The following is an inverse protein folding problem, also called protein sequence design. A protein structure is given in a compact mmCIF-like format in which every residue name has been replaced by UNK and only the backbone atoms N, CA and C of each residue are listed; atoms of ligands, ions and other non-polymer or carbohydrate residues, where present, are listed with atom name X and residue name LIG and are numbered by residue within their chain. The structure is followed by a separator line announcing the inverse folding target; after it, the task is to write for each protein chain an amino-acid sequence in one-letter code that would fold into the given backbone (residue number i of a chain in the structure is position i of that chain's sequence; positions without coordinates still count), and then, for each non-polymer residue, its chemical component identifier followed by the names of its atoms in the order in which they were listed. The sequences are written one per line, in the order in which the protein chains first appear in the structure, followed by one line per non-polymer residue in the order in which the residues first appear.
data_IF_745926552824
#
_entry.id   IF_745926552824
#
_cell.length_a   1.000
_cell.length_b   1.000
_cell.length_c   1.000
_cell.angle_alpha   90.00
_cell.angle_beta   90.00
_cell.angle_gamma   90.00
#
_symmetry.space_group_name_H-M   'P 1'
#
loop_
_entity.id
_entity.type
_entity.pdbx_description
1 polymer ?
#
# COMPACT_ATOMS: atom_id res chain seq x y z
N UNK A 1 6.26 10.29 3.61
CA UNK A 1 5.78 8.35 4.07
C UNK A 1 6.51 8.31 5.37
N UNK A 2 5.53 7.85 6.28
CA UNK A 2 6.43 7.36 7.47
C UNK A 2 6.53 5.75 7.65
N UNK A 3 5.05 5.14 7.38
CA UNK A 3 5.06 4.00 7.36
C UNK A 3 4.10 3.49 6.40
N UNK A 4 4.25 1.83 5.88
CA UNK A 4 3.08 1.45 5.29
C UNK A 4 2.84 -0.19 5.49
N UNK A 5 1.69 -0.63 5.33
CA UNK A 5 1.59 -1.80 5.97
C UNK A 5 0.29 -2.58 4.43
N UNK A 6 0.19 -3.94 4.92
CA UNK A 6 -0.80 -4.43 3.81
C UNK A 6 -1.29 -5.92 4.55
N UNK A 7 -1.98 -6.09 3.97
CA UNK A 7 -3.20 -7.56 4.52
C UNK A 7 -3.97 -7.79 3.03
N UNK A 8 -3.34 -9.44 3.28
CA UNK A 8 -4.39 -10.17 2.67
C UNK A 8 -5.57 -11.10 3.35
N UNK A 9 -6.92 -10.95 2.81
CA UNK A 9 -7.96 -11.82 3.96
C UNK A 9 -8.85 -12.64 2.60
N UNK A 10 -9.06 -13.64 3.20
CA UNK A 10 -9.30 -14.57 2.85
C UNK A 10 -10.99 -15.26 3.71
N UNK A 11 -12.16 -15.58 2.75
CA UNK A 11 -13.48 -15.54 3.62
C UNK A 11 -13.09 -17.16 3.77
N UNK A 12 -14.29 -17.97 5.07
CA UNK A 12 -14.21 -19.58 5.11
C UNK A 12 -12.90 -20.16 4.54
N UNK A 13 -11.83 -19.44 5.02
CA UNK A 13 -10.27 -20.08 4.77
C UNK A 13 -10.27 -21.74 5.74
N UNK A 14 -9.86 -22.85 5.28
CA UNK A 14 -9.41 -24.01 5.95
C UNK A 14 -7.95 -24.30 6.30
N UNK A 15 -7.64 -24.91 7.55
CA UNK A 15 -6.09 -24.51 7.77
C UNK A 15 -6.10 -25.84 7.86
N UNK A 16 -4.40 -26.21 7.85
CA UNK A 16 -4.43 -27.67 8.06
C UNK A 16 -4.87 -28.67 9.12
N UNK A 17 -5.19 -28.66 9.91
CA UNK A 17 -5.72 -29.32 10.70
C UNK A 17 -7.22 -29.46 10.49
N UNK A 18 -7.97 -28.69 9.16
CA UNK A 18 -9.30 -29.24 8.87
C UNK A 18 -10.40 -27.78 9.70
N UNK A 19 -9.42 -26.83 10.13
CA UNK A 19 -10.53 -25.71 11.03
C UNK A 19 -10.79 -24.54 9.91
N UNK A 20 -12.07 -24.51 9.83
CA UNK A 20 -12.69 -23.18 9.08
C UNK A 20 -12.98 -22.54 9.62
N UNK A 21 -11.88 -21.38 9.02
CA UNK A 21 -11.78 -19.61 9.76
C UNK A 21 -12.42 -19.21 9.03
N UNK A 22 -13.71 -18.28 9.73
CA UNK A 22 -14.39 -17.23 8.69
C UNK A 22 -14.00 -16.79 8.16
N UNK A 23 -12.84 -15.68 8.40
CA UNK A 23 -11.89 -14.59 8.05
C UNK A 23 -10.42 -15.29 8.63
N UNK A 24 -9.40 -16.03 7.59
CA UNK A 24 -7.96 -15.77 8.06
C UNK A 24 -7.32 -14.51 6.99
N UNK A 25 -6.94 -13.77 7.91
CA UNK A 25 -6.35 -12.77 7.76
C UNK A 25 -4.06 -13.05 7.81
N UNK A 26 -3.36 -12.62 6.83
CA UNK A 26 -1.99 -12.60 6.70
C UNK A 26 -1.71 -11.13 6.22
N UNK A 27 -0.44 -10.58 6.56
CA UNK A 27 0.28 -9.23 6.02
C UNK A 27 1.08 -8.86 7.00
N UNK A 28 2.08 -8.10 6.53
CA UNK A 28 3.11 -7.24 7.46
C UNK A 28 2.37 -5.72 7.29
N UNK A 29 2.03 -5.55 8.78
CA UNK A 29 1.02 -4.41 9.68
C UNK A 29 1.66 -3.06 9.00
N UNK A 30 1.14 -1.66 9.30
CA UNK A 30 2.05 -0.83 9.50
C UNK A 30 2.88 -0.29 10.40
N UNK A 31 2.66 -0.99 11.55
CA UNK A 31 3.80 -1.21 12.99
C UNK A 31 4.22 -2.22 13.28
N UNK A 32 4.08 -3.65 12.73
CA UNK A 32 4.45 -4.33 13.69
C UNK A 32 4.47 -5.81 12.12
N UNK A 33 5.43 -6.73 12.26
CA UNK A 33 5.36 -7.63 11.21
C UNK A 33 5.78 -8.91 11.87
N UNK A 34 5.43 -9.62 11.20
CA UNK A 34 5.57 -11.29 12.02
C UNK A 34 6.76 -12.19 10.67
N UNK A 35 7.73 -11.99 11.04
CA UNK A 35 8.54 -12.52 9.47
C UNK A 35 9.04 -14.55 9.65
N UNK A 36 8.27 -14.65 10.87
CA UNK A 36 8.63 -15.83 11.07
C UNK A 36 7.56 -17.24 10.91
N UNK A 37 6.47 -16.35 10.91
CA UNK A 37 4.97 -17.12 11.08
C UNK A 37 3.81 -16.80 10.20
N UNK A 38 3.62 -15.15 9.72
CA UNK A 38 2.94 -14.46 9.22
C UNK A 38 3.76 -14.43 7.74
N UNK A 39 4.63 -13.82 7.63
CA UNK A 39 4.61 -13.26 5.89
C UNK A 39 6.66 -13.59 5.93
N UNK A 40 6.56 -14.66 5.47
CA UNK A 40 8.00 -15.49 5.60
C UNK A 40 9.08 -15.45 4.47
N UNK A 41 10.00 -14.50 4.81
CA UNK A 41 11.14 -14.42 3.54
C UNK A 41 11.56 -16.04 2.94
N UNK A 42 11.81 -15.98 1.74
CA UNK A 42 11.89 -17.46 0.79
C UNK A 42 13.50 -17.22 0.22
N UNK A 43 14.75 -17.98 1.06
CA UNK A 43 15.74 -18.19 0.41
C UNK A 43 15.53 -18.12 -1.07
N UNK A 44 16.62 -17.37 -1.80
CA UNK A 44 16.77 -17.53 -3.66
C UNK A 44 17.68 -18.14 -3.74
N UNK A 45 17.58 -18.63 -4.81
CA UNK A 45 18.55 -19.40 -5.04
C UNK A 45 19.91 -19.29 -5.31
N UNK A 46 20.21 -18.00 -5.53
CA UNK A 46 21.43 -17.11 -5.09
C UNK A 46 21.95 -17.09 -3.73
N UNK A 47 21.03 -17.81 -2.30
CA UNK A 47 21.37 -17.79 -1.02
C UNK A 47 21.10 -16.78 -0.10
N UNK A 48 20.61 -15.47 -0.96
CA UNK A 48 19.74 -14.43 -0.49
C UNK A 48 18.24 -14.13 -0.10
N UNK A 49 17.72 -13.48 0.40
CA UNK A 49 16.60 -13.40 1.11
C UNK A 49 15.83 -12.49 0.01
N UNK A 50 16.84 -11.13 -0.13
CA UNK A 50 16.78 -10.10 -1.20
C UNK A 50 18.12 -10.26 -1.75
N UNK A 51 17.68 -10.17 -3.12
CA UNK A 51 18.59 -9.80 -4.11
C UNK A 51 18.72 -8.16 -5.36
N UNK A 52 19.45 -7.02 -5.12
CA UNK A 52 19.53 -6.43 -5.73
C UNK A 52 20.03 -6.15 -7.27
N UNK A 53 19.51 -5.96 -8.42
CA UNK A 53 20.59 -5.81 -10.09
C UNK A 53 20.14 -4.44 -9.90
N UNK A 54 21.68 -4.08 -10.62
CA UNK A 54 22.18 -2.97 -11.07
C UNK A 54 22.21 -3.12 -12.72
N UNK A 55 21.38 -1.67 -13.31
CA UNK A 55 21.67 -1.80 -15.10
C UNK A 55 23.03 -1.86 -15.09
N UNK A 56 23.82 -0.94 -14.26
CA UNK A 56 25.20 -0.70 -14.35
C UNK A 56 26.14 -0.91 -13.50
N UNK A 57 27.41 -1.05 -13.78
CA UNK A 57 28.54 -1.17 -12.49
C UNK A 57 28.12 0.66 -11.78
N UNK A 58 28.13 0.76 -10.57
CA UNK A 58 28.50 1.60 -10.21
C UNK A 58 29.69 2.24 -9.89
N UNK A 59 30.36 3.50 -10.38
CA UNK A 59 31.42 3.96 -10.65
C UNK A 59 32.12 4.14 -9.15
N UNK A 60 33.19 3.63 -9.09
CA UNK A 60 34.56 4.11 -8.14
C UNK A 60 34.90 5.36 -8.20
N UNK A 61 34.93 5.88 -6.97
CA UNK A 61 35.10 7.31 -6.53
C UNK A 61 36.06 7.31 -5.04
N UNK A 62 37.24 8.12 -5.86
CA UNK A 62 38.61 7.81 -5.07
C UNK A 62 38.63 9.45 -5.02
N UNK A 63 38.81 10.02 -3.46
CA UNK A 63 39.36 11.52 -3.23
C UNK A 63 40.33 11.60 -2.40
N UNK A 64 41.50 11.82 -2.94
CA UNK A 64 42.89 11.97 -2.44
C UNK A 64 43.66 9.97 -2.00
N UNK A 65 43.29 9.25 -2.79
CA UNK A 65 43.54 7.76 -2.74
C UNK A 65 42.74 7.01 -1.98
N UNK A 66 41.56 7.92 -1.16
CA UNK A 66 40.87 7.46 -0.26
C UNK A 66 39.21 6.78 -0.96
N UNK A 67 38.91 5.73 -1.35
CA UNK A 67 37.36 5.30 -1.43
C UNK A 67 36.51 5.85 -0.95
N UNK A 68 35.48 6.89 -1.61
CA UNK A 68 34.07 7.46 -1.18
C UNK A 68 32.77 7.25 -1.07
N UNK A 69 32.96 6.23 -1.91
CA UNK A 69 31.60 5.20 -2.39
C UNK A 69 31.52 3.60 -1.02
N UNK A 70 30.87 3.29 -0.71
CA UNK A 70 30.69 1.92 0.06
C UNK A 70 30.81 0.57 -1.44
N UNK A 71 31.18 -0.50 -0.52
CA UNK A 71 32.02 -1.53 -0.93
C UNK A 71 30.70 -2.13 -1.66
N UNK A 72 30.94 -2.37 -2.77
CA UNK A 72 30.07 -2.83 -3.69
C UNK A 72 31.25 -4.01 -4.69
N UNK A 73 30.53 -5.08 -4.94
CA UNK A 73 28.84 -5.29 -4.48
C UNK A 73 28.90 -5.80 -3.23
N UNK A 74 28.01 -5.89 -2.47
CA UNK A 74 27.38 -6.57 -0.84
C UNK A 74 27.16 -8.00 -1.52
N UNK A 75 26.93 -8.67 -0.54
CA UNK A 75 26.04 -10.04 -1.15
C UNK A 75 24.67 -9.62 -1.38
N UNK A 76 24.21 -10.05 -2.39
CA UNK A 76 23.16 -9.78 -3.18
C UNK A 76 23.10 -9.08 -3.79
N UNK A 77 23.92 -8.31 -4.30
CA UNK A 77 23.96 -7.29 -5.80
C UNK A 77 24.60 -8.10 -6.53
N UNK A 78 24.18 -7.09 -7.53
CA UNK A 78 24.76 -7.97 -9.20
C UNK A 78 24.42 -6.59 -10.00
N UNK A 79 25.45 -6.57 -11.49
CA UNK A 79 25.27 -6.14 -12.15
C UNK A 79 24.91 -6.68 -13.62
N UNK A 80 23.55 -7.11 -13.52
CA UNK A 80 23.20 -7.48 -14.48
C UNK A 80 21.45 -7.21 -14.89
N UNK A 81 21.71 -6.49 -16.25
CA UNK A 81 20.88 -5.79 -17.00
C UNK A 81 19.78 -6.17 -17.62
N UNK A 82 19.74 -7.24 -17.76
CA UNK A 82 18.69 -8.28 -18.16
C UNK A 82 17.55 -9.06 -17.46
N UNK A 83 18.39 -8.63 -16.20
CA UNK A 83 17.50 -8.95 -14.80
C UNK A 83 15.94 -8.24 -14.57
N UNK A 84 16.83 -6.42 -15.15
CA UNK A 84 15.78 -5.78 -14.91
C UNK A 84 14.83 -5.13 -16.45
N UNK A 85 13.63 -5.40 -15.95
CA UNK A 85 12.52 -5.21 -16.70
C UNK A 85 12.51 -3.89 -17.09
N UNK A 86 12.16 -3.36 -18.56
CA UNK A 86 12.12 -1.94 -18.97
C UNK A 86 13.10 -1.05 -18.62
N UNK A 87 12.91 -0.06 -18.33
CA UNK A 87 14.44 1.42 -18.21
C UNK A 87 14.98 1.62 -16.76
N UNK A 88 14.30 0.49 -16.08
CA UNK A 88 14.72 1.05 -14.35
C UNK A 88 16.00 0.67 -14.37
N UNK A 89 16.99 1.28 -13.47
CA UNK A 89 18.67 1.35 -13.17
C UNK A 89 18.64 0.30 -11.70
N UNK A 90 17.84 0.53 -11.37
CA UNK A 90 18.19 -1.09 -10.03
C UNK A 90 16.65 -1.67 -10.20
N UNK A 91 16.85 -3.01 -9.86
CA UNK A 91 15.54 -3.42 -9.34
C UNK A 91 15.96 -4.19 -7.91
N UNK A 92 15.17 -4.18 -6.73
CA UNK A 92 15.43 -5.00 -5.63
C UNK A 92 14.09 -6.32 -5.92
N UNK A 93 14.58 -7.87 -5.37
CA UNK A 93 14.08 -8.47 -5.67
C UNK A 93 13.50 -9.64 -4.59
N UNK A 94 12.68 -9.19 -3.75
CA UNK A 94 12.18 -10.67 -2.79
C UNK A 94 11.04 -11.58 -2.77
N UNK A 95 11.36 -12.72 -2.25
CA UNK A 95 9.85 -13.51 -2.39
C UNK A 95 9.51 -13.65 -0.73
N UNK A 96 8.34 -13.99 -0.64
CA UNK A 96 7.69 -14.42 0.38
C UNK A 96 6.64 -15.27 0.39
N UNK A 97 6.72 -16.57 1.28
CA UNK A 97 5.44 -17.05 1.62
C UNK A 97 4.38 -16.58 2.96
N UNK A 98 3.32 -16.67 2.99
CA UNK A 98 2.41 -15.97 3.80
C UNK A 98 1.53 -17.35 4.75
N UNK A 99 1.19 -17.41 5.84
CA UNK A 99 0.49 -17.79 6.60
C UNK A 99 -1.24 -18.68 6.18
N UNK A 100 -1.26 -17.57 4.69
CA UNK A 100 -2.45 -17.73 4.33
C UNK A 100 -2.39 -19.00 3.07
N UNK A 101 -1.26 -19.29 2.85
CA UNK A 101 -0.86 -19.97 1.22
C UNK A 101 -0.48 -19.14 0.23
N UNK A 102 -0.11 -17.83 0.27
CA UNK A 102 0.17 -17.17 -0.67
C UNK A 102 1.48 -17.22 -0.71
N UNK A 103 2.03 -17.09 -2.01
CA UNK A 103 3.56 -16.42 -2.53
C UNK A 103 3.48 -15.73 -2.83
N UNK A 104 4.11 -14.15 -2.63
CA UNK A 104 4.04 -12.76 -3.40
C UNK A 104 5.74 -12.57 -3.37
N UNK A 105 5.76 -12.87 -4.90
CA UNK A 105 7.11 -12.50 -5.51
C UNK A 105 7.15 -10.31 -5.74
N UNK A 106 8.00 -10.10 -5.28
CA UNK A 106 8.26 -8.58 -5.33
C UNK A 106 9.40 -8.33 -6.41
N UNK A 107 9.00 -7.30 -7.09
CA UNK A 107 9.75 -6.54 -7.90
C UNK A 107 9.55 -5.12 -7.72
N UNK A 108 10.86 -4.04 -6.72
CA UNK A 108 10.40 -2.71 -6.52
C UNK A 108 11.63 -2.43 -7.56
N UNK A 109 11.54 -1.36 -8.35
CA UNK A 109 12.08 -0.50 -9.59
C UNK A 109 12.20 0.97 -9.40
N UNK A 110 13.98 1.33 -9.43
CA UNK A 110 13.95 2.91 -9.40
C UNK A 110 14.65 3.32 -10.56
N UNK A 111 14.50 4.56 -10.40
CA UNK A 111 15.21 5.20 -11.65
C UNK A 111 16.02 6.58 -11.10
N UNK A 112 17.18 6.89 -11.46
CA UNK A 112 18.47 8.23 -10.84
C UNK A 112 18.31 8.80 -12.14
N UNK A 113 17.83 8.58 -13.38
CA UNK A 113 18.25 9.81 -14.42
C UNK A 113 16.91 10.64 -14.76
N UNK A 114 17.51 11.58 -15.56
CA UNK A 114 16.60 13.13 -15.53
C UNK A 114 15.19 12.95 -16.21
N UNK A 115 14.93 11.71 -16.46
CA UNK A 115 13.46 11.63 -17.80
C UNK A 115 12.46 11.25 -16.72
N UNK A 116 12.80 10.67 -15.11
CA UNK A 116 12.40 10.79 -13.83
C UNK A 116 11.96 11.25 -13.34
N UNK A 117 11.13 11.62 -12.34
CA UNK A 117 10.43 12.04 -10.97
C UNK A 117 11.11 11.02 -9.97
N UNK A 118 10.58 11.36 -8.76
CA UNK A 118 11.05 10.73 -7.48
C UNK A 118 9.60 10.10 -7.01
N UNK A 119 9.97 8.71 -7.62
CA UNK A 119 9.05 7.20 -7.37
C UNK A 119 9.71 5.72 -7.57
N UNK A 120 9.28 5.16 -6.68
CA UNK A 120 9.39 3.57 -6.86
C UNK A 120 8.27 3.03 -7.45
N UNK A 121 8.26 2.15 -7.95
CA UNK A 121 7.59 0.90 -8.83
C UNK A 121 7.58 -0.10 -7.78
N UNK A 122 6.70 -1.22 -7.26
CA UNK A 122 6.32 -1.71 -6.85
C UNK A 122 5.02 -3.01 -7.85
N UNK A 123 6.22 -4.39 -8.11
CA UNK A 123 5.26 -4.73 -9.41
C UNK A 123 5.22 -6.41 -8.43
N UNK A 124 4.17 -6.53 -7.95
CA UNK A 124 3.94 -8.01 -7.35
C UNK A 124 3.29 -9.06 -7.88
N UNK A 125 4.00 -9.97 -8.33
CA UNK A 125 2.84 -11.38 -8.28
C UNK A 125 2.52 -11.99 -7.35
N UNK A 126 1.10 -11.83 -6.87
CA UNK A 126 0.40 -12.90 -5.88
C UNK A 126 -0.05 -14.41 -6.07
N UNK A 127 0.23 -15.69 -5.91
CA UNK A 127 0.14 -16.73 -6.40
C UNK A 127 -0.35 -17.22 -4.93
N UNK A 128 -1.78 -18.35 -5.36
CA UNK A 128 -1.93 -19.07 -4.46
C UNK A 128 -1.18 -20.57 -4.34
N UNK A 129 -0.22 -20.46 -3.78
CA UNK A 129 0.78 -22.06 -3.64
C UNK A 129 0.23 -23.47 -2.87
N UNK A 130 -0.50 -22.76 -1.82
CA UNK A 130 -0.57 -23.78 -0.70
C UNK A 130 0.37 -23.32 0.42
N UNK A 131 0.98 -23.27 0.15
CA UNK A 131 2.39 -23.23 1.42
C UNK A 131 2.56 -22.56 2.08
N UNK A 132 2.12 -22.12 2.89
CA UNK A 132 1.90 -21.73 4.37
C UNK A 132 3.48 -21.63 5.84
N UNK A 133 4.55 -22.12 5.19
CA UNK A 133 5.47 -22.01 5.43
C UNK A 133 7.29 -21.81 4.82
N UNK A 134 7.73 -22.15 5.27
CA UNK A 134 9.85 -21.94 4.00
C UNK A 134 10.20 -22.69 3.38
N UNK A 135 9.81 -24.41 3.76
CA UNK A 135 9.72 -25.75 3.45
C UNK A 135 9.39 -25.31 1.81
N UNK A 136 9.49 -26.48 1.57
CA UNK A 136 9.35 -27.04 0.04
C UNK A 136 8.32 -27.75 -0.01
N UNK A 137 7.71 -28.27 1.01
CA UNK A 137 5.84 -29.35 1.45
C UNK A 137 4.74 -28.34 1.08
N UNK A 138 3.85 -28.43 0.31
CA UNK A 138 2.76 -27.88 -0.07
C UNK A 138 1.65 -28.69 1.12
N UNK A 139 0.85 -27.77 2.05
CA UNK A 139 0.42 -27.84 3.07
C UNK A 139 -1.31 -27.74 2.89
N UNK A 140 -1.38 -26.83 1.50
CA UNK A 140 -2.73 -26.90 1.10
C UNK A 140 -2.97 -27.22 -0.24
N UNK A 141 -2.66 -27.96 -0.91
CA UNK A 141 -2.39 -27.97 -2.22
C UNK A 141 -3.76 -27.93 -2.74
N UNK A 142 -5.01 -28.40 -2.58
CA UNK A 142 -6.16 -28.51 -3.45
C UNK A 142 -7.16 -27.10 -2.54
N UNK A 143 -6.43 -26.04 -2.07
CA UNK A 143 -7.15 -24.80 -1.41
C UNK A 143 -7.51 -24.02 -2.71
N UNK A 144 -8.59 -23.26 -3.04
CA UNK A 144 -9.04 -22.48 -3.77
C UNK A 144 -9.26 -21.13 -2.69
N UNK A 145 -8.51 -20.14 -3.03
CA UNK A 145 -8.96 -18.49 -2.36
C UNK A 145 -10.34 -17.68 -3.03
N UNK A 146 -11.55 -17.89 -2.72
CA UNK A 146 -12.70 -17.66 -3.52
C UNK A 146 -12.83 -16.31 -3.06
N UNK A 147 -12.61 -15.59 -2.65
CA UNK A 147 -12.78 -14.22 -1.90
C UNK A 147 -11.66 -13.60 -1.13
N UNK A 148 -10.38 -13.50 -2.07
CA UNK A 148 -9.55 -12.77 -1.34
C UNK A 148 -9.17 -11.45 -2.28
N UNK A 149 -8.97 -10.59 -0.82
CA UNK A 149 -8.72 -9.27 -0.95
C UNK A 149 -7.53 -9.21 -0.48
N UNK A 150 -6.93 -7.80 -1.19
CA UNK A 150 -5.21 -7.10 -0.77
C UNK A 150 -6.02 -5.86 -0.24
N UNK A 151 -5.37 -5.77 1.06
CA UNK A 151 -5.63 -4.19 1.39
C UNK A 151 -4.02 -3.55 1.32
N UNK A 152 -3.68 -1.93 1.28
CA UNK A 152 -3.02 -1.70 1.67
C UNK A 152 -3.42 0.01 2.76
N UNK A 153 -2.69 -0.30 3.81
CA UNK A 153 -2.48 0.92 4.55
C UNK A 153 -1.31 1.85 4.56
N UNK A 154 -1.72 2.92 4.18
CA UNK A 154 -0.40 4.16 3.79
C UNK A 154 -0.66 4.98 4.94
N UNK A 155 0.57 5.19 5.83
CA UNK A 155 0.69 6.99 6.52
C UNK A 155 1.21 7.71 5.98
N UNK A 156 0.77 8.87 4.98
CA UNK A 156 1.80 9.44 4.06
C UNK A 156 1.84 10.84 5.27
N UNK A 157 1.68 10.99 5.82
CA UNK A 157 2.35 12.10 7.02
C UNK A 157 3.34 11.48 7.68
N UNK A 158 4.38 12.52 8.42
CA UNK A 158 5.20 12.43 9.32
C UNK A 158 4.52 13.15 10.61
N UNK A 159 4.40 12.56 11.64
CA UNK A 159 3.69 12.42 12.75
C UNK A 159 3.27 14.22 12.92
N UNK A 160 1.81 14.28 13.39
CA UNK A 160 1.51 15.41 14.22
C UNK A 160 -0.27 15.62 13.54
N UNK A 161 -0.92 14.82 12.61
CA UNK A 161 -2.19 14.85 12.38
C UNK A 161 -2.06 15.90 11.23
N UNK A 162 -1.20 16.54 10.32
CA UNK A 162 -1.03 17.69 9.92
C UNK A 162 -1.12 17.75 7.89
N UNK A 163 -1.58 16.46 8.06
CA UNK A 163 -1.77 16.34 6.45
C UNK A 163 -3.11 16.08 5.57
N UNK A 164 -3.72 16.68 4.92
CA UNK A 164 -4.65 16.26 4.31
C UNK A 164 -4.61 15.21 3.27
N UNK A 165 -5.81 14.14 3.37
CA UNK A 165 -5.40 13.55 2.64
C UNK A 165 -6.50 13.14 1.29
N UNK A 166 -6.10 12.96 0.09
CA UNK A 166 -6.67 13.51 -1.02
C UNK A 166 -6.91 12.24 -1.76
N UNK A 167 -7.38 12.21 -3.03
CA UNK A 167 -7.07 10.91 -4.14
C UNK A 167 -7.70 11.35 -5.35
N UNK A 168 -7.57 10.30 -6.38
CA UNK A 168 -8.42 10.80 -7.84
C UNK A 168 -8.36 9.15 -8.23
N UNK A 169 -9.57 8.50 -8.75
CA UNK A 169 -9.46 7.11 -9.07
C UNK A 169 -11.09 6.69 -9.16
N UNK A 170 -11.79 7.27 -7.45
CA UNK A 170 -13.05 6.90 -7.33
C UNK A 170 -14.09 7.38 -8.74
N UNK A 171 -14.01 7.77 -9.73
CA UNK A 171 -14.79 8.23 -10.84
C UNK A 171 -14.50 7.86 -12.06
N UNK A 172 -15.30 7.22 -13.27
CA UNK A 172 -14.73 6.87 -14.22
C UNK A 172 -14.26 7.56 -14.88
N UNK A 173 -14.22 8.97 -14.95
CA UNK A 173 -13.58 10.34 -15.84
C UNK A 173 -12.51 10.33 -15.29
N UNK A 174 -11.98 9.47 -13.84
CA UNK A 174 -10.41 10.25 -13.34
C UNK A 174 -9.24 9.05 -14.26
N UNK A 175 -8.65 9.61 -14.70
CA UNK A 175 -7.37 9.10 -15.63
C UNK A 175 -5.77 8.81 -14.84
N UNK A 176 -6.30 8.57 -13.40
CA UNK A 176 -5.32 8.21 -12.54
C UNK A 176 -6.36 7.45 -11.48
N UNK A 177 -5.24 6.86 -10.71
CA UNK A 177 -5.68 6.16 -9.36
C UNK A 177 -4.93 6.13 -8.52
N UNK A 178 -4.79 7.70 -7.96
CA UNK A 178 -3.45 8.15 -6.49
C UNK A 178 -4.26 8.68 -5.30
N UNK A 179 -3.50 7.84 -4.47
CA UNK A 179 -3.78 9.24 -3.05
C UNK A 179 -2.30 9.76 -2.71
N UNK A 180 -2.99 11.25 -2.21
CA UNK A 180 -1.44 11.80 -1.94
C UNK A 180 -1.99 12.28 -0.86
N UNK A 181 -1.20 13.08 0.12
CA UNK A 181 -1.00 14.20 1.04
C UNK A 181 -0.30 14.77 0.87
N UNK A 182 -0.84 15.54 1.49
CA UNK A 182 -0.38 17.24 1.74
C UNK A 182 -0.19 18.12 2.54
N UNK A 183 0.48 18.95 2.73
CA UNK A 183 0.25 19.99 4.37
C UNK A 183 -0.81 20.67 4.45
N UNK A 184 -1.62 20.76 5.13
CA UNK A 184 -2.50 21.60 5.62
C UNK A 184 -2.17 22.35 7.66
N UNK A 185 -2.72 23.02 7.69
CA UNK A 185 -2.72 23.97 9.10
C UNK A 185 -3.96 23.20 10.12
N UNK A 186 -2.66 22.50 11.19
CA UNK A 186 -3.51 21.47 11.73
C UNK A 186 -4.17 22.69 12.99
N UNK A 187 -4.30 23.73 13.17
CA UNK A 187 -4.30 24.66 14.28
C UNK A 187 -4.78 25.91 13.94
N UNK A 188 -4.95 26.08 13.11
CA UNK A 188 -6.07 27.76 12.47
C UNK A 188 -5.33 28.56 12.84
N UNK A 189 -4.01 29.04 12.80
CA UNK A 189 -3.34 30.28 12.58
C UNK A 189 -3.61 30.69 11.70
N UNK A 190 -3.62 30.54 10.19
CA UNK A 190 -3.19 30.04 8.86
C UNK A 190 -4.23 29.90 8.20
N UNK A 191 -3.93 29.87 6.72
CA UNK A 191 -4.43 29.60 5.55
C UNK A 191 -5.16 28.26 5.99
N UNK A 192 -6.09 27.38 5.03
CA UNK A 192 -6.49 26.00 5.22
C UNK A 192 -5.97 25.31 4.66
N UNK A 193 -4.36 25.43 3.91
CA UNK A 193 -3.50 24.86 3.08
C UNK A 193 -2.18 25.19 3.12
N UNK A 194 -1.31 24.28 3.14
CA UNK A 194 0.12 24.63 3.90
C UNK A 194 0.50 24.85 5.42
N UNK A 195 1.56 24.05 5.77
CA UNK A 195 1.77 24.02 7.06
C UNK A 195 2.52 25.76 7.54
N UNK A 196 1.91 26.80 8.11
CA UNK A 196 2.39 27.90 8.43
C UNK A 196 3.08 27.84 10.35
N UNK A 197 4.42 27.93 10.02
CA UNK A 197 4.11 28.13 11.70
C UNK A 197 4.43 29.92 12.02
N UNK A 198 3.82 30.39 11.96
CA UNK A 198 3.28 32.01 12.70
C UNK A 198 4.52 32.15 13.18
N UNK A 199 4.62 32.14 14.02
CA UNK A 199 6.12 32.34 15.16
C UNK A 199 7.18 32.62 14.56
N UNK A 200 7.58 31.69 13.59
CA UNK A 200 8.38 31.48 12.79
C UNK A 200 8.66 32.41 11.86
N UNK A 201 9.55 34.13 11.59
CA UNK A 201 9.75 34.57 10.47
C UNK A 201 10.42 33.57 9.29
N UNK A 202 9.91 34.49 7.74
CA UNK A 202 9.18 35.54 7.28
C UNK A 202 8.29 34.15 5.97
N UNK A 203 7.11 34.18 6.77
CA UNK A 203 5.99 33.92 5.60
C UNK A 203 6.26 32.63 4.32
N UNK A 204 6.87 31.89 4.45
CA UNK A 204 7.46 30.73 3.78
C UNK A 204 5.99 29.34 4.07
N UNK A 205 6.10 28.54 3.04
CA UNK A 205 5.25 27.92 3.30
C UNK A 205 6.35 26.42 4.26
N UNK A 206 5.85 25.93 5.34
CA UNK A 206 6.71 24.57 6.28
C UNK A 206 6.24 23.44 5.09
N UNK A 207 7.44 22.69 5.15
CA UNK A 207 6.91 21.10 5.07
C UNK A 207 6.61 21.22 2.84
N UNK A 208 6.86 22.07 2.17
CA UNK A 208 6.33 22.32 0.76
C UNK A 208 6.25 20.39 -0.03
N UNK A 209 6.32 19.49 0.72
CA UNK A 209 6.07 18.10 0.27
C UNK A 209 4.88 17.49 -0.28
N UNK A 210 4.91 16.92 -1.21
CA UNK A 210 3.56 16.20 -0.51
C UNK A 210 4.01 14.36 -1.25
N UNK A 211 3.81 13.49 -0.79
CA UNK A 211 3.57 12.13 -0.98
C UNK A 211 2.46 11.41 -0.92
N UNK A 212 2.65 10.55 -2.72
CA UNK A 212 1.64 9.71 -2.49
C UNK A 212 1.71 7.94 -2.67
N UNK A 213 1.10 7.62 -3.08
CA UNK A 213 0.65 6.12 -3.46
C UNK A 213 0.08 6.29 -4.94
N UNK A 214 -0.14 5.44 -6.10
CA UNK A 214 -0.81 5.47 -6.86
C UNK A 214 -1.05 3.76 -7.16
N UNK A 215 -2.23 3.30 -7.99
CA UNK A 215 -2.28 1.98 -8.36
C UNK A 215 -2.08 2.25 -10.02
N UNK A 216 -1.49 1.36 -10.53
CA UNK A 216 -0.74 1.65 -11.77
C UNK A 216 -1.18 0.34 -12.52
N UNK A 217 -1.75 -1.13 -12.03
CA UNK A 217 -1.95 -2.02 -12.80
C UNK A 217 -3.00 -3.19 -11.71
N UNK A 218 -3.93 -3.66 -12.14
CA UNK A 218 -4.61 -5.06 -11.48
C UNK A 218 -5.10 -5.54 -12.28
N UNK A 219 -4.81 -7.09 -12.74
CA UNK A 219 -5.28 -7.48 -13.46
C UNK A 219 -6.75 -8.33 -12.93
N UNK A 220 -7.36 -8.20 -13.94
CA UNK A 220 -8.79 -8.18 -14.14
C UNK A 220 -8.71 -9.85 -13.19
N UNK A 221 -8.38 -10.95 -13.77
CA UNK A 221 -8.56 -12.09 -12.62
C UNK A 221 -7.03 -12.53 -13.57
N UNK A 222 -7.14 -14.19 -13.00
CA UNK A 222 -5.70 -14.94 -13.32
C UNK A 222 -5.66 -15.65 -14.52
N UNK A 223 -7.09 -15.27 -15.28
CA UNK A 223 -7.15 -15.64 -16.99
C UNK A 223 -6.63 -14.41 -17.63
N UNK A 224 -6.89 -12.91 -16.76
CA UNK A 224 -7.18 -12.07 -17.85
C UNK A 224 -6.35 -10.91 -17.06
N UNK A 225 -5.35 -10.70 -17.72
CA UNK A 225 -4.27 -9.92 -16.96
C UNK A 225 -4.26 -8.66 -17.69
N UNK A 226 -5.08 -8.21 -18.00
CA UNK A 226 -5.77 -6.86 -18.58
C UNK A 226 -6.12 -5.96 -16.97
N UNK A 227 -5.93 -4.56 -17.14
CA UNK A 227 -5.89 -4.22 -16.24
C UNK A 227 -7.32 -3.43 -15.86
N UNK A 228 -7.81 -3.76 -14.55
CA UNK A 228 -9.06 -4.00 -14.06
C UNK A 228 -9.34 -2.10 -13.54
N UNK A 229 -9.78 -1.31 -14.37
CA UNK A 229 -9.95 0.35 -13.95
C UNK A 229 -10.68 0.50 -12.71
N UNK A 230 -11.76 -0.64 -12.60
CA UNK A 230 -12.49 -0.77 -10.83
C UNK A 230 -11.81 -0.91 -9.75
N UNK A 231 -10.43 -1.09 -9.96
CA UNK A 231 -9.75 -1.48 -8.49
C UNK A 231 -8.65 -0.24 -8.54
N UNK A 232 -8.71 0.37 -7.31
CA UNK A 232 -9.00 -0.41 -6.00
C UNK A 232 -10.81 -0.36 -6.15
N UNK A 233 -11.76 -1.45 -5.86
CA UNK A 233 -12.49 -1.47 -5.44
C UNK A 233 -13.10 -0.88 -3.75
N UNK A 234 -12.14 -0.31 -2.88
CA UNK A 234 -11.78 0.18 -1.99
C UNK A 234 -11.22 1.25 -1.92
N UNK A 235 -11.36 2.19 -1.33
CA UNK A 235 -10.85 3.35 -1.10
C UNK A 235 -11.20 4.40 0.40
N UNK A 236 -10.30 4.84 0.75
CA UNK A 236 -10.76 5.48 2.60
C UNK A 236 -9.76 5.86 3.07
N UNK A 237 -9.59 7.19 4.03
CA UNK A 237 -8.90 7.91 4.99
C UNK A 237 -9.78 7.64 6.35
N UNK A 238 -8.80 6.89 7.20
CA UNK A 238 -9.03 7.00 8.56
C UNK A 238 -7.84 6.88 9.41
N UNK A 239 -8.37 6.87 11.07
CA UNK A 239 -7.38 6.95 11.91
C UNK A 239 -6.10 5.62 11.80
N UNK A 240 -4.60 6.21 11.85
CA UNK A 240 -3.58 5.52 11.45
C UNK A 240 -3.28 4.72 12.98
N UNK A 241 -3.92 4.76 14.34
CA UNK A 241 -4.53 4.23 15.27
C UNK A 241 -4.80 3.13 15.71
N UNK A 242 -5.61 2.47 14.80
CA UNK A 242 -6.66 1.80 15.19
C UNK A 242 -5.62 0.29 15.31
N UNK A 243 -6.18 0.24 16.67
CA UNK A 243 -5.30 -1.30 17.16
C UNK A 243 -5.08 -2.66 16.16
N UNK A 244 -6.37 -2.60 15.32
CA UNK A 244 -6.84 -3.95 14.58
C UNK A 244 -6.76 -3.87 13.68
N UNK A 245 -5.63 -2.87 13.04
CA UNK A 245 -5.20 -2.44 11.57
C UNK A 245 -4.02 -2.27 11.80
N UNK A 246 -3.19 -1.74 12.41
CA UNK A 246 -2.09 -1.28 12.60
C UNK A 246 -0.85 -2.95 13.23
N UNK A 247 -1.45 -3.70 13.31
CA UNK A 247 -0.82 -4.32 13.88
C UNK A 247 -1.04 -5.84 13.65
N UNK A 248 0.33 -7.23 13.70
CA UNK A 248 0.14 -7.90 12.55
C UNK A 248 -1.36 -8.84 13.02
N UNK A 249 -1.33 -10.00 12.39
CA UNK A 249 -2.36 -11.01 12.50
C UNK A 249 -1.97 -11.61 13.46
N UNK A 250 -0.76 -11.92 13.76
CA UNK A 250 -0.60 -12.70 15.12
C UNK A 250 -0.56 -11.97 16.51
N UNK A 251 -0.99 -10.90 16.58
CA UNK A 251 -1.50 -9.84 17.67
C UNK A 251 -2.59 -9.79 17.62
N UNK A 252 -3.64 -10.01 16.84
CA UNK A 252 -4.69 -9.60 16.96
C UNK A 252 -5.59 -11.31 17.06
N UNK A 253 -7.27 -10.84 16.92
CA UNK A 253 -8.25 -11.55 16.99
C UNK A 253 -8.91 -11.99 15.90
N UNK A 254 -9.43 -13.28 15.66
CA UNK A 254 -10.60 -13.29 14.12
C UNK A 254 -11.06 -12.67 14.21
N UNK A 255 -11.97 -11.59 15.35
CA UNK A 255 -12.90 -11.13 15.43
C UNK A 255 -12.39 -9.70 14.70
N UNK A 256 -11.34 -9.21 15.32
CA UNK A 256 -10.54 -8.61 14.70
C UNK A 256 -9.72 -8.06 12.99
N UNK A 257 -9.57 -9.73 12.68
CA UNK A 257 -9.60 -10.15 11.39
C UNK A 257 -10.74 -9.63 10.46
N UNK A 258 -11.96 -10.27 11.31
CA UNK A 258 -13.17 -9.84 10.34
C UNK A 258 -13.43 -8.84 10.22
N UNK A 259 -12.99 -7.91 11.60
CA UNK A 259 -12.45 -6.38 10.70
C UNK A 259 -12.55 -5.80 9.88
N UNK A 260 -10.90 -6.26 9.52
CA UNK A 260 -10.44 -5.81 8.56
C UNK A 260 -10.48 -6.06 7.54
N UNK A 261 -11.44 -7.22 7.12
CA UNK A 261 -11.70 -7.71 5.65
C UNK A 261 -13.16 -7.35 5.63
N UNK A 262 -13.98 -6.96 6.67
CA UNK A 262 -15.09 -5.90 6.14
C UNK A 262 -14.92 -4.49 5.83
N UNK A 263 -13.66 -4.25 6.23
CA UNK A 263 -12.87 -2.58 5.51
C UNK A 263 -12.37 -2.96 4.24
N UNK A 264 -11.93 -4.25 3.83
CA UNK A 264 -11.57 -4.51 2.53
C UNK A 264 -13.27 -4.54 1.33
N UNK A 265 -13.88 -4.94 2.22
CA UNK A 265 -14.63 -5.49 1.22
C UNK A 265 -16.37 -4.80 1.23
N UNK A 266 -16.70 -3.82 2.30
CA UNK A 266 -17.24 -3.16 2.64
C UNK A 266 -17.46 -1.59 2.79
N UNK A 267 -16.08 -1.54 2.53
CA UNK A 267 -15.30 -0.18 3.36
C UNK A 267 -15.65 0.27 4.74
N UNK A 268 -15.83 2.10 4.90
CA UNK A 268 -15.62 2.23 6.02
C UNK A 268 -16.93 2.85 6.53
N UNK A 269 -17.95 2.76 6.20
CA UNK A 269 -19.45 3.09 6.40
C UNK A 269 -19.96 2.76 8.16
N UNK A 270 -19.68 1.07 7.66
CA UNK A 270 -20.31 0.91 8.65
C UNK A 270 -19.68 1.38 10.45
N UNK A 271 -18.49 2.06 10.55
CA UNK A 271 -18.09 2.58 11.47
C UNK A 271 -18.55 3.73 11.91
N UNK A 272 -19.22 4.48 11.04
CA UNK A 272 -19.68 5.50 10.93
C UNK A 272 -18.77 7.07 11.24
N UNK A 273 -17.26 6.94 11.05
CA UNK A 273 -16.73 8.13 11.07
C UNK A 273 -16.43 8.30 9.73
N UNK A 274 -16.47 7.25 8.57
CA UNK A 274 -15.66 7.72 7.66
C UNK A 274 -16.69 7.45 6.83
N UNK A 275 -17.36 8.68 5.63
CA UNK A 275 -18.63 8.54 5.02
C UNK A 275 -18.20 7.94 3.67
N UNK A 276 -19.33 7.05 3.25
CA UNK A 276 -19.32 6.40 1.73
C UNK A 276 -19.64 7.41 0.82
N UNK A 277 -18.59 7.12 -0.14
CA UNK A 277 -19.42 8.66 -1.40
C UNK A 277 -20.21 7.58 -2.40
N UNK A 278 -21.77 8.42 -2.50
CA UNK A 278 -23.12 8.13 -3.09
C UNK A 278 -23.24 8.95 -3.80
N UNK A 279 -24.13 8.87 -4.40
CA UNK A 279 -25.21 9.91 -5.94
C UNK A 279 -25.74 10.66 -4.75
N UNK A 280 -26.38 10.64 -3.53
CA UNK A 280 -26.33 11.47 -2.81
C UNK A 280 -25.58 12.51 -2.15
N UNK A 281 -24.52 11.83 -1.82
CA UNK A 281 -22.72 13.10 -1.29
C UNK A 281 -22.14 13.05 -2.28
N UNK A 282 -22.22 12.98 -3.79
CA UNK A 282 -21.30 13.33 -4.37
C UNK A 282 -21.07 14.60 -4.47
N UNK A 283 -19.65 14.58 -4.25
CA UNK A 283 -19.20 16.58 -4.61
C UNK A 283 -19.35 16.84 -6.03
N UNK A 284 -19.15 15.94 -6.94
CA UNK A 284 -19.04 16.12 -8.41
C UNK A 284 -20.03 15.53 -9.17
N UNK A 285 -21.79 15.57 -9.16
CA UNK A 285 -22.56 15.31 -9.36
C UNK A 285 -22.61 15.09 -11.17
N UNK A 286 -21.89 15.13 -11.57
CA UNK A 286 -21.71 15.36 -12.98
C UNK A 286 -20.77 14.15 -13.61
N UNK A 287 -19.87 13.33 -12.26
CA UNK A 287 -19.22 12.23 -12.81
C UNK A 287 -19.65 10.98 -12.00
N UNK A 288 -19.09 9.90 -12.84
CA UNK A 288 -19.73 8.47 -12.86
C UNK A 288 -18.94 7.82 -11.51
N UNK A 289 -19.39 7.93 -10.10
CA UNK A 289 -18.96 7.07 -8.89
C UNK A 289 -18.63 5.73 -9.66
N UNK A 290 -16.99 5.40 -9.64
CA UNK A 290 -16.61 3.88 -10.06
C UNK A 290 -17.48 2.75 -8.79
N UNK A 291 -17.43 1.67 -9.55
CA UNK A 291 -17.76 0.58 -8.54
C UNK A 291 -17.06 0.14 -7.64
N UNK A 292 -17.72 0.11 -6.32
CA UNK A 292 -16.69 -0.22 -5.11
C UNK A 292 -17.09 0.55 -3.81
N UNK A 293 -16.30 0.14 -3.15
CA UNK A 293 -16.98 1.29 -1.94
C UNK A 293 -15.66 2.52 -1.58
N UNK A 294 -16.56 3.60 -1.88
CA UNK A 294 -15.19 4.59 -1.83
C UNK A 294 -15.66 5.62 -1.00
N UNK A 295 -14.86 6.42 0.10
CA UNK A 295 -15.09 7.74 1.02
C UNK A 295 -15.08 9.04 0.28
N UNK A 296 -15.56 9.59 0.72
CA UNK A 296 -16.08 10.87 0.71
C UNK A 296 -14.37 12.02 1.14
N UNK A 297 -13.42 12.36 0.10
CA UNK A 297 -12.08 12.84 0.45
C UNK A 297 -12.11 13.80 1.46
N UNK A 298 -10.95 13.78 2.37
CA UNK A 298 -11.18 14.60 3.33
C UNK A 298 -11.55 16.25 2.93
N UNK A 299 -10.52 16.76 1.68
CA UNK A 299 -10.80 18.19 1.46
C UNK A 299 -12.58 18.27 0.32
N UNK A 300 -13.39 17.43 0.27
CA UNK A 300 -15.00 17.66 0.34
C UNK A 300 -15.66 17.82 0.90
N UNK A 301 -15.30 19.53 1.83
CA UNK A 301 -16.04 20.32 2.53
C UNK A 301 -17.32 20.89 2.61
N UNK A 302 -17.94 20.55 0.83
CA UNK A 302 -19.06 20.88 0.66
C UNK A 302 -20.48 19.69 1.31
N UNK A 303 -19.44 18.38 1.57
CA UNK A 303 -20.03 16.86 1.87
C UNK A 303 -19.46 16.94 3.44
N UNK A 304 -18.37 17.08 4.02
CA UNK A 304 -17.86 17.16 5.08
C UNK A 304 -18.26 18.48 5.81
N UNK A 305 -19.11 18.34 6.26
CA UNK A 305 -19.78 19.87 7.04
C UNK A 305 -18.88 20.27 8.32
N UNK A 306 -18.64 21.51 8.52
CA UNK A 306 -18.53 21.95 10.35
C UNK A 306 -16.40 21.56 10.42
N UNK A 307 -16.00 20.72 9.09
CA UNK A 307 -14.55 20.75 9.26
C UNK A 307 -13.87 22.10 8.56
N UNK A 308 -12.88 22.74 9.30
CA UNK A 308 -11.51 23.14 8.44
C UNK A 308 -10.53 23.32 8.69
N UNK A 309 -10.12 22.19 9.99
CA UNK A 309 -8.69 21.91 10.11
C UNK A 309 -8.98 20.48 10.14
N UNK A 310 -7.48 19.70 9.85
CA UNK A 310 -7.28 18.23 10.26
C UNK A 310 -7.58 17.68 11.56
N UNK A 311 -7.48 18.34 12.68
CA UNK A 311 -7.66 18.08 13.83
C UNK A 311 -9.75 18.23 14.43
N UNK A 312 -10.31 19.13 13.43
CA UNK A 312 -11.58 19.29 13.51
C UNK A 312 -12.39 17.35 13.37
N UNK A 313 -11.84 16.27 12.65
CA UNK A 313 -11.79 15.33 12.91
C UNK A 313 -12.18 14.31 14.04
N UNK A 314 -13.16 14.10 14.47
CA UNK A 314 -13.41 13.65 15.82
C UNK A 314 -12.22 12.20 16.03
N UNK A 315 -12.83 11.48 14.82
CA UNK A 315 -11.48 10.32 14.47
C UNK A 315 -9.90 10.14 14.31
N UNK A 316 -9.18 11.59 14.16
CA UNK A 316 -7.86 11.69 13.67
C UNK A 316 -7.42 11.37 15.57
N UNK A 317 -6.40 11.20 15.93
CA UNK A 317 -6.20 10.75 16.52
C UNK A 317 -3.96 11.51 16.08
N UNK A 318 -3.34 10.87 16.24
CA UNK A 318 -1.73 10.84 15.64
C UNK A 318 -1.60 10.93 14.50
N UNK A 319 -2.66 10.73 14.16
CA UNK A 319 -2.61 10.97 12.14
C UNK A 319 -3.53 9.81 10.95
N UNK A 320 -4.07 10.38 10.30
CA UNK A 320 -4.93 9.74 9.24
C UNK A 320 -4.24 8.16 8.61
N UNK A 321 -4.30 7.46 8.18
CA UNK A 321 -4.20 6.56 6.85
C UNK A 321 -4.94 6.57 5.47
N UNK A 322 -3.99 6.39 4.52
CA UNK A 322 -5.26 5.81 3.37
C UNK A 322 -5.15 4.58 3.17
N UNK A 323 -6.36 3.85 2.89
CA UNK A 323 -6.48 2.86 3.02
C UNK A 323 -6.77 2.57 1.30
N UNK A 324 -6.25 1.44 0.82
CA UNK A 324 -7.30 1.10 -0.27
C UNK A 324 -7.36 -0.70 -0.21
N UNK A 325 -8.42 -1.23 -0.99
CA UNK A 325 -7.98 -2.77 -0.85
C UNK A 325 -8.60 -2.86 -2.45
N UNK A 326 -7.68 -4.11 -2.96
CA UNK A 326 -7.94 -4.62 -4.44
C UNK A 326 -8.68 -5.74 -4.10
N UNK A 327 -9.72 -6.58 -5.28
CA UNK A 327 -10.30 -7.82 -5.10
C UNK A 327 -11.83 -7.30 -5.35
N UNK A 328 -12.60 -8.71 -4.68
CA UNK A 328 -12.30 -9.93 -4.50
C UNK A 328 -11.51 -11.10 -5.70
N UNK A 329 -10.25 -11.60 -5.58
CA UNK A 329 -10.26 -12.81 -6.44
C UNK A 329 -10.76 -14.00 -5.99
N UNK A 330 -10.44 -14.90 -6.91
CA UNK A 330 -10.54 -16.11 -7.03
C UNK A 330 -9.21 -16.70 -7.63
N UNK A 331 -8.89 -17.44 -6.85
CA UNK A 331 -7.59 -18.10 -7.08
C UNK A 331 -7.25 -19.35 -6.64
N UNK A 332 -7.33 -19.90 -7.79
CA UNK A 332 -7.52 -21.51 -7.70
C UNK A 332 -5.55 -22.05 -7.46
N UNK A 333 -5.28 -23.26 -6.83
CA UNK A 333 -4.10 -23.56 -6.63
C UNK A 333 -2.77 -23.57 -8.51
N UNK A 334 -2.11 -22.87 -8.03
CA UNK A 334 -0.87 -22.07 -8.89
C UNK A 334 -1.39 -21.14 -9.72
N UNK A 335 -2.61 -20.56 -9.51
CA UNK A 335 -3.41 -19.06 -10.29
C UNK A 335 -2.50 -17.91 -9.54
N UNK A 336 -2.56 -16.97 -10.43
CA UNK A 336 -1.73 -15.78 -9.97
C UNK A 336 -2.27 -14.58 -10.42
N UNK A 337 -1.93 -13.61 -10.26
CA UNK A 337 -2.34 -12.24 -10.49
C UNK A 337 -1.77 -11.10 -10.10
N UNK A 338 -1.38 -10.30 -10.88
CA UNK A 338 -0.32 -9.45 -11.02
C UNK A 338 -1.01 -7.61 -10.39
N UNK A 339 0.02 -7.10 -9.03
CA UNK A 339 -0.70 -5.93 -8.68
C UNK A 339 0.42 -4.97 -8.85
N UNK A 340 0.32 -3.79 -9.46
CA UNK A 340 1.33 -2.72 -9.97
C UNK A 340 1.19 -1.66 -9.08
N UNK A 341 2.31 -1.25 -8.33
CA UNK A 341 1.55 0.54 -7.56
C UNK A 341 2.85 1.06 -7.16
N UNK A 342 2.79 2.08 -6.87
CA UNK A 342 4.33 3.19 -7.17
C UNK A 342 3.90 4.11 -5.87
N UNK A 343 4.81 4.22 -5.16
CA UNK A 343 5.18 5.74 -3.84
C UNK A 343 6.07 6.69 -4.99
N UNK A 344 5.61 7.70 -4.58
CA UNK A 344 5.80 9.00 -5.58
C UNK A 344 6.16 10.04 -3.94
N UNK A 345 6.94 10.87 -4.63
CA UNK A 345 7.38 12.17 -3.96
C UNK A 345 7.81 13.43 -4.46
N UNK A 346 6.79 14.47 -4.30
CA UNK A 346 7.18 15.72 -4.76
C UNK A 346 7.25 16.90 -3.77
N UNK A 347 8.26 17.53 -3.95
CA UNK A 347 8.61 19.09 -3.77
C UNK A 347 8.32 20.29 -4.02
N UNK A 348 7.90 21.62 -3.93
CA UNK A 348 7.81 22.48 -4.77
C UNK A 348 9.02 23.33 -4.65
#
# INVERSE_FOLDING_TARGET
MQNEGWYMGEYDWEDTTGTVWQVKLTGAAPVTANETQVTMPILQATGDEITRYFRNQPPSITVDGMPLQDPFPLPGDYVEPDSIPGTAEVMVKSVINTDLGVTIEEKALGWGQKHHDNYIIFDWTITNTGNVDTDSEIELPDQTLDSLYYLRASRLDIWHSEYWYSGRGEYEEDTLRVHYAYPGDPNGGGDDTGLFYLDDYPGYIHRPHTVGTAVLHVDASPTDPTDDWNQPAMTGTENSDLLWIRNDPSQTSPAEWKMVYDVMSQGWDWRGNVPELTDGNNPYPSRTIRPGNHSVRMEDLGVIRGVRHIHDFEWTTYGASYFFAIGPFTLGPGESVRVVHANGYGSL
#
